data_IF_963823222003
#
_entry.id   IF_963823222003
#
_cell.length_a   1.000
_cell.length_b   1.000
_cell.length_c   1.000
_cell.angle_alpha   90.00
_cell.angle_beta   90.00
_cell.angle_gamma   90.00
#
_symmetry.space_group_name_H-M   'P 1'
#
loop_
_entity.id
_entity.type
_entity.pdbx_description
1 polymer ?
#
# COMPACT_ATOMS: atom_id res chain seq x y z
N UNK A 1 -20.91 17.98 20.58
CA UNK A 1 -19.35 18.97 21.17
C UNK A 1 -18.87 18.59 18.93
N UNK A 2 -18.70 19.39 18.32
CA UNK A 2 -19.29 19.38 16.78
C UNK A 2 -17.68 20.04 16.36
N UNK A 3 -16.07 19.40 16.92
CA UNK A 3 -14.94 19.98 16.37
C UNK A 3 -14.35 18.32 16.10
N UNK A 4 -13.37 18.19 15.30
CA UNK A 4 -12.88 17.40 15.32
C UNK A 4 -11.67 17.14 16.38
N UNK A 5 -11.57 16.24 17.45
CA UNK A 5 -10.51 16.28 18.29
C UNK A 5 -9.15 15.51 17.87
N UNK A 6 -8.98 16.95 17.43
CA UNK A 6 -7.00 16.77 16.71
C UNK A 6 -6.27 15.97 18.16
N UNK A 7 -6.37 16.27 19.15
CA UNK A 7 -5.29 16.16 20.28
C UNK A 7 -6.02 14.26 20.56
N UNK A 8 -7.20 13.70 20.26
CA UNK A 8 -6.88 12.17 20.45
C UNK A 8 -6.30 11.65 19.06
N UNK A 9 -6.84 12.09 17.61
CA UNK A 9 -6.16 11.80 16.40
C UNK A 9 -4.79 11.71 16.93
N UNK A 10 -3.29 12.63 17.12
CA UNK A 10 -2.41 13.24 17.49
C UNK A 10 -1.88 12.00 18.94
N UNK A 11 -2.76 12.16 19.27
CA UNK A 11 -2.18 10.95 20.51
C UNK A 11 -2.15 9.35 20.02
N UNK A 12 -3.21 8.79 19.54
CA UNK A 12 -3.19 7.45 18.50
C UNK A 12 -1.91 7.37 17.65
N UNK A 13 -2.03 8.57 17.05
CA UNK A 13 -1.12 8.48 15.82
C UNK A 13 0.20 8.52 16.14
N UNK A 14 0.85 9.24 17.46
CA UNK A 14 2.20 9.46 17.99
C UNK A 14 2.59 7.57 18.69
N UNK A 15 1.19 7.31 19.03
CA UNK A 15 1.48 6.17 19.86
C UNK A 15 1.89 4.92 18.94
N UNK A 16 1.28 4.76 17.14
CA UNK A 16 2.00 4.00 16.46
C UNK A 16 3.26 4.20 15.81
N UNK A 17 3.24 5.83 15.42
CA UNK A 17 4.59 6.05 15.55
C UNK A 17 5.45 5.48 16.36
N UNK A 18 5.82 5.85 17.47
CA UNK A 18 6.47 5.04 18.18
C UNK A 18 6.85 3.97 18.54
N UNK A 19 5.61 3.13 18.18
CA UNK A 19 5.57 1.79 17.95
C UNK A 19 6.64 1.30 16.76
N UNK A 20 6.45 2.11 15.52
CA UNK A 20 7.17 1.96 14.25
C UNK A 20 8.84 1.93 14.97
N UNK A 21 9.03 3.22 15.50
CA UNK A 21 10.41 3.55 15.47
C UNK A 21 11.14 2.39 16.53
N UNK A 22 10.36 1.62 17.59
CA UNK A 22 10.61 0.47 17.81
C UNK A 22 11.25 -0.64 17.32
N UNK A 23 10.50 -0.73 15.86
CA UNK A 23 10.66 -2.24 15.03
C UNK A 23 11.12 -1.55 13.78
N UNK A 24 11.97 -0.45 13.91
CA UNK A 24 12.45 0.00 12.75
C UNK A 24 13.14 -1.01 11.58
N UNK A 25 13.79 -1.52 12.30
CA UNK A 25 14.73 -2.98 11.27
C UNK A 25 13.49 -4.42 10.89
N UNK A 26 12.36 -4.63 11.25
CA UNK A 26 11.29 -4.91 10.97
C UNK A 26 10.32 -4.71 9.71
N UNK A 27 9.91 -3.36 10.23
CA UNK A 27 9.36 -2.46 9.29
C UNK A 27 9.71 -1.64 8.24
N UNK A 28 10.85 -1.57 8.16
CA UNK A 28 11.95 -0.94 7.54
C UNK A 28 12.91 -1.34 6.66
N UNK A 29 13.75 -1.96 7.62
CA UNK A 29 15.25 -2.33 6.91
C UNK A 29 14.96 -3.56 6.18
N UNK A 30 14.29 -4.80 6.71
CA UNK A 30 13.89 -6.12 5.88
C UNK A 30 13.25 -5.45 4.97
N UNK A 31 12.21 -5.30 4.80
CA UNK A 31 11.18 -4.81 3.25
C UNK A 31 12.33 -4.31 2.25
N UNK A 32 13.37 -3.07 2.43
CA UNK A 32 14.37 -2.73 1.97
C UNK A 32 15.21 -3.19 1.49
N UNK A 33 15.94 -4.15 2.17
CA UNK A 33 17.25 -5.20 1.95
C UNK A 33 16.05 -6.65 1.01
N UNK A 34 15.29 -6.79 0.70
CA UNK A 34 14.34 -7.87 0.07
C UNK A 34 14.16 -7.18 -1.09
N UNK A 35 13.51 -5.65 -1.30
CA UNK A 35 13.58 -5.51 -2.53
C UNK A 35 14.33 -4.67 -3.39
N UNK A 36 15.95 -4.13 -2.45
CA UNK A 36 17.04 -4.06 -2.83
C UNK A 36 17.86 -5.62 -4.10
N UNK A 37 17.64 -6.59 -3.06
CA UNK A 37 17.65 -7.81 -3.67
C UNK A 37 16.72 -7.92 -4.73
N UNK A 38 15.91 -7.83 -4.89
CA UNK A 38 15.13 -8.18 -6.37
C UNK A 38 15.56 -7.11 -7.61
N UNK A 39 16.02 -5.94 -7.21
CA UNK A 39 16.61 -5.14 -7.88
C UNK A 39 17.71 -5.64 -8.82
N UNK A 40 18.86 -6.16 -7.75
CA UNK A 40 20.00 -6.95 -7.74
C UNK A 40 19.68 -8.16 -9.05
N UNK A 41 18.81 -8.76 -8.53
CA UNK A 41 18.42 -10.52 -9.20
C UNK A 41 17.72 -10.22 -10.82
N UNK A 42 16.63 -9.19 -11.04
CA UNK A 42 16.14 -8.62 -12.12
C UNK A 42 16.47 -7.62 -12.76
N UNK A 43 17.30 -7.00 -12.09
CA UNK A 43 17.81 -5.81 -12.90
C UNK A 43 19.13 -6.28 -13.16
N UNK A 44 20.13 -6.88 -12.55
CA UNK A 44 21.30 -7.47 -13.02
C UNK A 44 21.51 -8.34 -13.96
N UNK A 45 21.02 -9.22 -13.25
CA UNK A 45 20.83 -11.45 -14.11
C UNK A 45 19.76 -11.58 -15.13
N UNK A 46 18.67 -10.77 -15.03
CA UNK A 46 17.91 -10.50 -16.00
C UNK A 46 17.65 -9.10 -17.24
N UNK A 47 18.41 -7.89 -16.74
CA UNK A 47 18.24 -6.70 -16.71
C UNK A 47 19.28 -7.01 -18.21
N UNK A 48 20.55 -7.53 -18.38
CA UNK A 48 21.79 -7.61 -19.21
C UNK A 48 20.72 -8.41 -20.30
N UNK A 49 20.13 -9.32 -20.53
CA UNK A 49 19.34 -10.48 -21.80
C UNK A 49 17.94 -9.70 -21.70
N UNK A 50 17.42 -9.02 -21.16
CA UNK A 50 16.03 -8.57 -21.25
C UNK A 50 16.40 -7.13 -21.93
N UNK A 51 16.08 -7.09 -23.30
CA UNK A 51 15.90 -5.52 -24.47
C UNK A 51 15.05 -4.87 -23.26
N UNK A 52 14.68 -3.25 -23.66
CA UNK A 52 14.35 -2.37 -23.44
C UNK A 52 12.77 -2.81 -23.24
N UNK A 53 12.14 -2.28 -21.95
CA UNK A 53 10.88 -2.52 -22.27
C UNK A 53 9.89 -0.90 -22.47
N UNK A 54 9.27 -1.18 -23.77
CA UNK A 54 9.26 0.44 -24.33
C UNK A 54 9.75 1.24 -24.41
N UNK A 55 10.77 1.40 -24.78
CA UNK A 55 12.62 2.06 -24.60
C UNK A 55 12.99 2.36 -23.45
N UNK A 56 12.61 1.44 -21.97
CA UNK A 56 13.08 2.13 -20.36
C UNK A 56 13.73 0.81 -20.46
N UNK A 57 15.10 0.87 -19.60
CA UNK A 57 15.89 -0.29 -19.96
C UNK A 57 15.03 -0.97 -18.53
N UNK A 58 14.97 -2.23 -18.57
CA UNK A 58 14.52 -3.80 -17.58
C UNK A 58 14.67 -2.88 -16.34
N UNK A 59 15.92 -2.52 -15.65
CA UNK A 59 15.97 -2.30 -14.43
C UNK A 59 15.08 -1.34 -13.95
N UNK A 60 15.24 -0.25 -14.49
CA UNK A 60 14.28 0.54 -14.40
C UNK A 60 13.09 1.13 -14.50
N UNK A 61 12.31 -0.19 -15.50
CA UNK A 61 11.22 -0.36 -15.86
C UNK A 61 10.23 -1.13 -14.38
N UNK A 62 11.32 -2.15 -13.75
CA UNK A 62 10.27 -2.87 -12.55
C UNK A 62 10.24 -1.93 -11.32
N UNK A 63 11.22 -1.04 -10.92
CA UNK A 63 11.17 -0.09 -10.08
C UNK A 63 9.86 0.73 -9.51
N UNK A 64 9.06 0.88 -10.15
CA UNK A 64 7.71 1.23 -10.06
C UNK A 64 6.92 0.04 -9.46
N UNK A 65 6.57 -1.00 -9.92
CA UNK A 65 6.25 -2.13 -9.41
C UNK A 65 6.58 -3.04 -8.41
N UNK A 66 7.82 -2.69 -8.17
CA UNK A 66 8.49 -3.12 -6.43
C UNK A 66 7.96 -2.62 -5.69
N UNK A 67 8.30 -1.14 -5.85
CA UNK A 67 7.73 0.11 -4.67
C UNK A 67 6.12 -0.39 -4.67
N UNK A 68 5.49 -0.56 -5.43
CA UNK A 68 3.75 -0.77 -4.82
C UNK A 68 3.71 -2.17 -4.70
N UNK A 69 4.66 -2.95 -4.59
CA UNK A 69 4.50 -4.46 -4.05
C UNK A 69 4.59 -4.20 -2.81
N UNK A 70 5.37 -3.66 -2.42
CA UNK A 70 5.84 -3.25 -1.01
C UNK A 70 5.05 -2.17 -0.05
N UNK A 71 5.00 -1.00 -0.72
CA UNK A 71 3.16 -0.73 -0.61
C UNK A 71 2.29 -0.95 0.00
N UNK A 72 1.52 -1.72 -0.65
CA UNK A 72 0.61 -2.65 -0.92
C UNK A 72 0.41 -3.39 0.24
N UNK A 73 1.63 -4.36 0.32
CA UNK A 73 1.83 -5.30 1.40
C UNK A 73 1.86 -4.34 2.91
N UNK A 74 2.71 -3.42 2.96
CA UNK A 74 2.84 -2.76 4.11
C UNK A 74 1.81 -1.91 4.43
N UNK A 75 1.21 -1.07 3.66
CA UNK A 75 0.25 -0.43 4.11
C UNK A 75 -0.93 -1.23 5.15
N UNK A 76 -1.34 -2.80 4.29
CA UNK A 76 -2.63 -3.89 5.06
C UNK A 76 -1.50 -4.30 6.25
N UNK A 77 -0.52 -4.48 6.24
CA UNK A 77 -0.09 -5.67 7.26
C UNK A 77 0.08 -4.41 8.57
N UNK A 78 0.38 -3.14 8.71
CA UNK A 78 0.59 -2.37 9.40
C UNK A 78 -0.99 -1.40 9.86
N UNK A 79 -1.84 -1.03 8.95
CA UNK A 79 -2.75 -0.83 8.96
C UNK A 79 -4.02 -2.02 9.82
N UNK A 80 -3.71 -3.03 9.42
CA UNK A 80 -4.50 -4.35 10.02
C UNK A 80 -3.88 -4.67 11.47
N UNK A 81 -2.23 -5.04 11.40
CA UNK A 81 -2.30 -5.06 13.05
C UNK A 81 -2.69 -3.96 14.31
N UNK A 82 -2.14 -2.51 13.35
CA UNK A 82 -2.44 -1.43 14.07
C UNK A 82 -3.85 -1.48 15.32
N UNK A 83 -5.06 -1.91 14.09
CA UNK A 83 -6.54 -1.80 15.12
C UNK A 83 -6.76 -3.25 15.80
N UNK A 84 -6.33 -4.36 14.78
CA UNK A 84 -6.38 -5.89 15.79
C UNK A 84 -5.47 -6.29 16.88
N UNK A 85 -4.30 -5.25 17.15
CA UNK A 85 -3.52 -5.70 18.65
C UNK A 85 -4.23 -5.24 20.11
N UNK A 86 -5.17 -3.86 19.72
CA UNK A 86 -5.89 -3.61 20.49
C UNK A 86 -6.84 -4.41 20.92
N UNK A 87 -7.48 -4.88 19.81
CA UNK A 87 -8.89 -5.71 20.09
C UNK A 87 -8.64 -6.84 20.68
N UNK A 88 -7.36 -7.73 20.23
CA UNK A 88 -6.79 -8.50 20.94
C UNK A 88 -6.34 -8.43 22.66
N UNK A 89 -5.58 -7.75 22.88
CA UNK A 89 -5.46 -7.42 24.59
C UNK A 89 -6.66 -6.59 25.27
N UNK A 90 -8.21 -6.37 24.59
CA UNK A 90 -8.62 -5.76 24.94
C UNK A 90 -9.02 -4.33 24.93
N UNK A 91 -8.20 -3.39 24.97
CA UNK A 91 -7.81 -2.22 24.86
C UNK A 91 -8.62 -1.49 23.95
N UNK A 92 -8.96 -2.17 23.00
CA UNK A 92 -10.14 -1.49 22.00
C UNK A 92 -11.13 -0.89 22.96
N UNK A 93 -11.46 -1.76 24.62
CA UNK A 93 -12.78 -0.87 24.82
C UNK A 93 -12.73 0.61 25.70
N UNK A 94 -11.40 1.00 25.83
CA UNK A 94 -10.97 2.03 26.23
C UNK A 94 -11.10 2.99 25.27
N UNK A 95 -10.96 3.02 23.91
CA UNK A 95 -10.65 3.41 22.97
C UNK A 95 -12.03 3.82 22.24
N UNK A 96 -13.08 2.67 22.55
CA UNK A 96 -14.76 2.93 22.43
C UNK A 96 -15.24 3.69 23.19
N UNK A 97 -15.02 3.66 25.06
CA UNK A 97 -15.29 4.27 25.57
C UNK A 97 -15.19 5.74 25.62
N UNK A 98 -13.99 6.32 24.92
CA UNK A 98 -13.50 7.13 25.06
C UNK A 98 -13.57 8.07 24.02
N UNK A 99 -13.93 9.48 24.80
CA UNK A 99 -15.00 10.45 23.65
C UNK A 99 -14.25 10.81 22.00
N UNK A 100 -13.84 9.91 21.49
CA UNK A 100 -13.26 9.72 20.15
C UNK A 100 -14.15 9.22 18.78
N UNK A 101 -14.20 10.03 18.45
CA UNK A 101 -15.20 9.92 16.88
C UNK A 101 -14.63 8.47 16.33
N UNK A 102 -15.46 7.63 15.28
CA UNK A 102 -14.93 6.85 14.15
C UNK A 102 -13.99 7.00 13.69
N UNK A 103 -14.54 8.97 12.76
CA UNK A 103 -13.69 9.27 12.04
C UNK A 103 -11.99 9.76 12.12
N UNK A 104 -12.07 10.22 13.88
CA UNK A 104 -11.02 10.79 14.68
C UNK A 104 -9.87 9.16 14.74
N UNK A 105 -10.52 8.09 15.21
CA UNK A 105 -9.95 6.58 15.09
C UNK A 105 -9.40 6.48 13.61
N UNK A 106 -10.13 6.13 12.86
CA UNK A 106 -9.62 5.93 11.22
C UNK A 106 -8.64 6.76 11.20
N UNK A 107 -8.59 8.04 11.23
CA UNK A 107 -8.05 9.01 10.22
C UNK A 107 -6.33 8.66 11.16
N UNK A 108 -6.30 8.53 13.15
CA UNK A 108 -5.35 7.97 13.47
C UNK A 108 -4.34 6.88 12.82
N UNK A 109 -5.33 5.41 13.01
CA UNK A 109 -4.30 4.81 12.95
C UNK A 109 -3.91 4.27 10.89
N UNK A 110 -5.06 4.69 10.31
CA UNK A 110 -4.76 4.70 8.40
C UNK A 110 -3.94 5.62 8.47
N UNK A 111 -3.74 6.78 8.91
CA UNK A 111 -2.33 8.35 8.84
C UNK A 111 -1.40 7.40 9.26
N UNK A 112 -1.44 6.56 10.32
CA UNK A 112 -0.26 6.44 10.69
C UNK A 112 0.35 5.32 9.82
N UNK A 113 0.09 4.19 9.49
CA UNK A 113 -0.17 2.95 8.66
C UNK A 113 0.57 3.75 7.44
N UNK A 114 -0.18 5.02 6.71
CA UNK A 114 0.42 5.08 5.17
C UNK A 114 1.37 6.30 5.41
N UNK A 115 1.80 6.91 6.33
CA UNK A 115 2.60 7.49 6.83
C UNK A 115 4.04 6.71 6.78
N UNK A 116 4.33 5.11 7.44
CA UNK A 116 5.29 4.24 7.61
C UNK A 116 5.28 4.00 6.13
N UNK A 117 4.15 3.78 5.26
CA UNK A 117 4.17 2.82 4.07
C UNK A 117 4.86 3.95 3.25
N UNK A 118 4.08 5.31 3.18
CA UNK A 118 5.00 6.44 2.37
C UNK A 118 6.36 6.46 2.36
N UNK A 119 7.03 6.74 4.36
CA UNK A 119 7.94 6.47 4.01
C UNK A 119 9.11 5.29 3.83
N UNK A 120 8.32 4.09 3.84
CA UNK A 120 9.19 3.01 3.02
C UNK A 120 8.89 2.97 1.57
N UNK A 121 7.96 3.36 0.78
CA UNK A 121 7.91 3.98 -0.47
C UNK A 121 9.32 4.93 -0.81
N UNK A 122 9.23 5.77 -0.27
CA UNK A 122 10.23 6.78 -0.60
C UNK A 122 12.03 6.03 -0.10
N UNK A 123 12.09 5.02 1.05
CA UNK A 123 13.72 5.07 0.70
C UNK A 123 13.65 3.62 0.17
N UNK A 124 13.06 3.12 -0.05
CA UNK A 124 12.71 1.81 -1.27
C UNK A 124 13.21 2.64 -2.63
N UNK A 125 12.67 3.78 -3.38
CA UNK A 125 12.63 4.85 -4.14
C UNK A 125 14.24 5.42 -4.37
N UNK A 126 14.73 5.51 -3.16
CA UNK A 126 15.77 6.26 -2.75
C UNK A 126 17.46 5.37 -3.23
N UNK A 127 16.96 3.99 -2.51
CA UNK A 127 17.76 2.54 -2.91
C UNK A 127 17.77 1.98 -4.07
N UNK A 128 16.64 2.38 -4.88
CA UNK A 128 16.56 1.80 -6.23
C UNK A 128 17.40 2.88 -7.39
N UNK A 129 17.36 4.69 -6.61
CA UNK A 129 18.10 5.62 -7.17
C UNK A 129 19.66 5.59 -7.29
N UNK A 130 19.99 4.85 -5.82
CA UNK A 130 21.58 4.58 -6.21
C UNK A 130 21.82 3.19 -7.46
N UNK A 131 21.10 2.46 -7.13
CA UNK A 131 20.89 1.20 -8.10
C UNK A 131 21.24 1.05 -9.79
N UNK A 132 20.32 2.01 -9.98
CA UNK A 132 19.58 2.17 -11.63
C UNK A 132 19.56 3.70 -11.80
N UNK A 133 19.63 3.86 -12.84
CA UNK A 133 19.34 5.33 -13.16
C UNK A 133 17.65 5.69 -13.41
N UNK A 134 17.36 6.42 -12.55
CA UNK A 134 15.86 6.46 -12.53
C UNK A 134 15.84 8.30 -12.93
N UNK A 135 14.88 8.09 -13.83
CA UNK A 135 14.50 9.07 -14.24
C UNK A 135 12.50 9.23 -13.83
N UNK A 136 12.42 10.25 -12.99
CA UNK A 136 10.56 10.93 -12.74
C UNK A 136 10.16 11.98 -13.63
N UNK A 137 9.55 11.89 -14.55
CA UNK A 137 8.89 12.53 -15.33
C UNK A 137 7.89 13.37 -14.53
N UNK A 138 7.22 12.91 -14.17
CA UNK A 138 6.18 13.68 -13.25
C UNK A 138 6.09 13.29 -11.53
N UNK A 139 7.11 14.41 -10.94
CA UNK A 139 7.28 13.63 -9.61
C UNK A 139 6.02 14.21 -8.76
N UNK A 140 5.10 15.30 -9.14
CA UNK A 140 3.98 15.25 -8.16
C UNK A 140 3.05 14.31 -8.39
N UNK A 141 2.93 13.48 -9.48
CA UNK A 141 1.99 12.23 -9.88
C UNK A 141 2.36 11.14 -9.07
N UNK A 142 3.98 11.05 -9.23
CA UNK A 142 4.08 10.05 -8.08
C UNK A 142 4.08 10.02 -6.93
N UNK A 143 4.49 11.13 -6.18
CA UNK A 143 4.13 11.16 -4.49
C UNK A 143 2.49 11.19 -4.50
N UNK A 144 1.84 11.72 -5.57
CA UNK A 144 0.09 11.76 -5.50
C UNK A 144 -0.21 9.95 -5.44
N UNK A 145 -0.08 9.55 -6.05
CA UNK A 145 -0.42 7.98 -6.48
C UNK A 145 0.42 7.14 -5.56
N UNK A 146 1.49 7.37 -5.10
CA UNK A 146 2.04 7.00 -3.64
C UNK A 146 0.86 7.15 -2.15
N UNK A 147 0.73 8.11 -2.06
CA UNK A 147 0.23 8.84 -0.84
C UNK A 147 -1.46 7.97 -0.82
N UNK A 148 -2.00 8.59 -2.37
CA UNK A 148 -3.24 7.91 -2.42
C UNK A 148 -3.49 6.40 -2.15
N UNK A 149 -2.53 5.37 -2.83
CA UNK A 149 -2.22 4.24 -2.88
C UNK A 149 -2.20 3.69 -1.36
N UNK A 150 -0.83 4.60 -0.74
CA UNK A 150 -0.66 4.33 1.18
C UNK A 150 -2.17 4.21 1.71
N UNK A 151 -3.14 5.14 1.39
CA UNK A 151 -4.17 5.65 2.26
C UNK A 151 -5.21 4.69 1.68
N UNK A 152 -5.55 4.29 0.82
CA UNK A 152 -6.28 3.40 0.18
C UNK A 152 -6.20 2.05 0.87
N UNK A 153 -5.07 1.85 0.40
CA UNK A 153 -4.39 0.08 1.35
C UNK A 153 -4.41 -0.04 2.90
N UNK A 154 -4.50 1.05 3.67
CA UNK A 154 -4.36 1.23 4.85
C UNK A 154 -5.57 1.25 5.44
N UNK A 155 -6.83 1.92 4.81
CA UNK A 155 -7.97 1.72 4.68
C UNK A 155 -8.50 -0.07 4.44
N UNK A 156 -8.16 -0.62 3.32
CA UNK A 156 -8.59 -1.95 3.43
C UNK A 156 -7.48 -2.56 4.48
N UNK A 157 -6.21 -2.41 4.84
CA UNK A 157 -5.73 -2.97 6.32
C UNK A 157 -6.78 -3.46 7.56
N UNK A 158 -6.83 -1.64 8.27
CA UNK A 158 -8.00 -1.49 8.73
C UNK A 158 -9.16 -2.42 9.01
N UNK A 159 -9.81 -2.46 7.70
CA UNK A 159 -11.18 -3.11 7.42
C UNK A 159 -10.74 -4.82 7.97
N UNK A 160 -9.47 -5.58 7.52
CA UNK A 160 -8.91 -6.54 7.58
C UNK A 160 -8.84 -6.66 8.77
N UNK A 161 -7.64 -5.66 10.03
CA UNK A 161 -7.38 -6.04 11.02
C UNK A 161 -9.20 -6.26 11.65
N UNK A 162 -10.10 -4.93 11.41
CA UNK A 162 -11.41 -5.18 12.35
C UNK A 162 -12.39 -6.85 12.11
N UNK A 163 -12.32 -7.57 11.16
CA UNK A 163 -12.78 -8.84 10.60
C UNK A 163 -12.06 -9.49 11.04
N UNK A 164 -10.45 -9.82 11.06
CA UNK A 164 -9.67 -10.88 11.83
C UNK A 164 -10.33 -10.99 13.50
N UNK A 165 -10.30 -12.40 13.00
CA UNK A 165 -10.54 -13.28 14.75
C UNK A 165 -9.11 -13.66 15.46
N UNK A 166 -7.92 -13.57 14.54
CA UNK A 166 -6.76 -14.31 14.76
C UNK A 166 -5.59 -13.70 14.07
N UNK A 167 -4.40 -13.61 14.16
CA UNK A 167 -3.16 -13.40 13.94
C UNK A 167 -2.62 -13.40 12.52
N UNK A 168 -2.81 -14.63 12.45
CA UNK A 168 -2.65 -16.06 10.74
C UNK A 168 -3.56 -15.15 9.60
N UNK A 169 -5.02 -14.35 9.85
CA UNK A 169 -5.71 -13.82 8.69
C UNK A 169 -5.59 -12.83 8.72
N UNK A 170 -4.43 -12.27 9.59
CA UNK A 170 -3.73 -10.45 8.99
C UNK A 170 -2.48 -10.70 7.88
N UNK A 171 -2.11 -12.22 8.26
CA UNK A 171 -1.09 -12.64 7.69
C UNK A 171 -1.78 -13.03 5.91
N UNK A 172 -2.51 -14.03 5.87
CA UNK A 172 -3.48 -14.75 4.68
C UNK A 172 -3.48 -13.71 4.03
N UNK A 173 -4.27 -12.92 4.20
CA UNK A 173 -4.86 -12.43 3.07
C UNK A 173 -3.71 -11.23 2.34
N UNK A 174 -2.77 -10.76 2.97
CA UNK A 174 -1.54 -10.16 1.86
C UNK A 174 -1.15 -11.10 1.33
N UNK A 175 -0.58 -12.58 2.06
CA UNK A 175 0.02 -12.91 1.23
C UNK A 175 -0.62 -13.79 0.24
N UNK A 176 -1.63 -14.31 0.29
CA UNK A 176 -2.81 -15.24 -0.60
C UNK A 176 -3.46 -13.99 -1.45
N UNK A 177 -3.62 -12.95 -1.37
CA UNK A 177 -4.52 -12.12 -2.55
C UNK A 177 -4.00 -11.21 -2.62
N UNK A 178 -3.22 -10.37 -1.92
CA UNK A 178 -2.65 -8.90 -2.50
C UNK A 178 -1.16 -9.15 -3.44
N UNK A 179 -0.10 -10.34 -2.94
CA UNK A 179 0.68 -10.32 -3.35
C UNK A 179 0.90 -11.25 -4.80
N UNK A 180 0.07 -12.12 -5.24
CA UNK A 180 -0.52 -12.82 -6.75
C UNK A 180 -1.00 -11.72 -7.42
N UNK A 181 -1.74 -10.83 -6.99
CA UNK A 181 -2.65 -9.72 -7.74
C UNK A 181 -1.53 -8.66 -8.19
N UNK A 182 -0.76 -8.37 -7.16
CA UNK A 182 0.74 -7.32 -7.58
C UNK A 182 1.39 -7.80 -8.44
N UNK A 183 1.88 -9.18 -8.37
CA UNK A 183 2.25 -10.06 -9.74
C UNK A 183 1.55 -9.94 -10.84
N UNK A 184 0.29 -10.41 -11.17
CA UNK A 184 -0.83 -10.77 -11.81
C UNK A 184 -0.89 -8.77 -12.40
N UNK A 185 -0.49 -7.95 -11.57
CA UNK A 185 -0.70 -6.78 -11.67
C UNK A 185 0.13 -6.08 -12.92
N UNK A 186 1.15 -6.97 -12.99
CA UNK A 186 2.51 -5.85 -13.90
C UNK A 186 3.77 -5.61 -13.51
N UNK A 187 3.84 -5.88 -12.18
CA UNK A 187 4.79 -5.74 -11.15
C UNK A 187 6.48 -5.72 -11.80
N UNK A 188 6.76 -6.47 -12.61
CA UNK A 188 7.65 -7.27 -13.06
C UNK A 188 7.78 -7.27 -14.97
N UNK A 189 6.39 -7.02 -15.66
CA UNK A 189 6.35 -6.62 -16.44
C UNK A 189 5.07 -5.98 -17.35
N UNK A 190 5.28 -5.37 -18.47
CA UNK A 190 3.76 -4.86 -18.89
C UNK A 190 3.03 -5.58 -18.78
N UNK A 191 1.54 -5.39 -19.05
CA UNK A 191 0.41 -6.14 -19.18
C UNK A 191 0.06 -6.67 -20.93
N UNK A 192 0.86 -5.56 -21.31
CA UNK A 192 0.86 -5.70 -22.95
C UNK A 192 1.69 -6.89 -23.32
N UNK A 193 2.64 -7.67 -22.59
CA UNK A 193 3.72 -8.15 -22.92
C UNK A 193 3.12 -10.05 -22.71
N UNK A 194 1.43 -9.92 -22.05
CA UNK A 194 1.18 -11.17 -21.80
C UNK A 194 0.04 -11.41 -22.85
N UNK A 195 -0.02 -13.20 -23.59
CA UNK A 195 -0.85 -13.48 -24.06
C UNK A 195 -2.34 -12.72 -23.91
N UNK A 196 -3.15 -12.40 -24.41
CA UNK A 196 -4.63 -11.94 -24.95
C UNK A 196 -5.50 -12.22 -23.81
N UNK A 197 -5.64 -13.57 -23.68
CA UNK A 197 -6.29 -13.88 -22.58
C UNK A 197 -5.99 -13.72 -21.11
N UNK A 198 -4.36 -13.61 -21.00
CA UNK A 198 -4.00 -13.29 -19.41
C UNK A 198 -4.37 -11.81 -19.65
N UNK A 199 -3.89 -11.34 -20.68
CA UNK A 199 -4.40 -9.79 -20.26
C UNK A 199 -5.33 -9.35 -20.09
N UNK A 200 -6.70 -9.65 -20.44
CA UNK A 200 -7.76 -9.72 -20.46
C UNK A 200 -8.19 -10.04 -18.87
N UNK A 201 -7.41 -11.03 -18.34
CA UNK A 201 -7.77 -11.41 -17.02
C UNK A 201 -6.99 -10.50 -15.84
N UNK A 202 -6.03 -9.30 -16.57
CA UNK A 202 -5.49 -8.83 -15.94
C UNK A 202 -6.21 -7.56 -15.61
N UNK A 203 -6.51 -7.29 -17.01
CA UNK A 203 -7.78 -5.68 -16.16
C UNK A 203 -8.60 -6.24 -15.72
N UNK A 204 -9.45 -7.48 -15.11
CA UNK A 204 -10.02 -7.49 -13.88
C UNK A 204 -9.13 -7.34 -12.39
N UNK A 205 -7.61 -7.28 -12.53
CA UNK A 205 -7.34 -6.89 -11.83
C UNK A 205 -7.02 -5.30 -10.86
N UNK A 206 -7.65 -5.14 -9.69
CA UNK A 206 -7.74 -3.79 -9.77
C UNK A 206 -6.15 -3.32 -9.29
N UNK A 207 -5.01 -4.02 -9.21
CA UNK A 207 -3.93 -3.71 -8.94
C UNK A 207 -2.41 -3.08 -9.86
N UNK A 208 -3.63 -3.26 -11.21
CA UNK A 208 -2.85 -3.30 -12.26
C UNK A 208 -2.78 -1.80 -12.70
N UNK A 209 -4.14 -0.67 -12.30
CA UNK A 209 -4.40 0.45 -12.60
C UNK A 209 -3.28 1.05 -11.83
N UNK A 210 -3.20 0.62 -10.47
CA UNK A 210 -2.47 1.34 -9.32
C UNK A 210 -0.79 1.45 -9.58
N UNK A 211 -0.53 0.41 -10.21
CA UNK A 211 0.85 0.04 -10.99
C UNK A 211 0.93 0.52 -12.18
N UNK A 212 0.21 0.53 -13.05
CA UNK A 212 0.12 1.39 -14.37
C UNK A 212 -0.05 2.76 -14.01
N UNK A 213 -0.78 3.04 -12.99
CA UNK A 213 -1.01 5.10 -12.94
C UNK A 213 0.41 5.49 -12.37
N UNK A 214 1.01 4.70 -11.23
CA UNK A 214 2.20 4.95 -10.70
C UNK A 214 3.64 4.90 -11.85
N UNK A 215 3.56 4.03 -12.85
CA UNK A 215 4.62 3.51 -14.00
C UNK A 215 4.90 4.63 -14.45
N UNK A 216 3.73 5.17 -14.87
CA UNK A 216 3.45 6.47 -15.51
C UNK A 216 4.46 7.53 -15.24
N UNK A 217 4.14 7.45 -14.16
CA UNK A 217 4.72 8.95 -13.67
C UNK A 217 5.95 9.43 -13.45
N UNK A 218 6.86 8.19 -13.73
CA UNK A 218 8.43 7.73 -13.94
C UNK A 218 8.74 7.63 -15.14
N UNK A 219 7.81 7.17 -16.03
CA UNK A 219 8.38 7.16 -17.40
C UNK A 219 7.54 7.59 -18.52
N UNK A 220 6.58 8.44 -18.14
CA UNK A 220 5.54 8.80 -19.32
C UNK A 220 4.93 7.71 -20.14
N UNK A 221 5.00 6.71 -19.54
CA UNK A 221 4.43 5.48 -20.65
C UNK A 221 3.39 4.56 -19.67
N UNK A 222 2.21 4.28 -19.54
CA UNK A 222 1.36 2.92 -19.05
C UNK A 222 0.68 2.11 -19.75
N UNK A 223 0.47 1.45 -19.29
CA UNK A 223 -0.16 0.33 -19.40
C UNK A 223 -1.53 0.36 -19.96
N UNK A 224 -2.74 1.20 -19.06
CA UNK A 224 -3.70 1.52 -18.81
C UNK A 224 -3.67 3.28 -18.81
N UNK A 225 -4.98 3.93 -19.31
CA UNK A 225 -4.51 5.37 -19.23
C UNK A 225 -4.86 5.76 -17.87
N UNK A 226 -4.14 6.81 -17.76
CA UNK A 226 -3.91 7.48 -16.60
C UNK A 226 -5.14 8.00 -15.52
N UNK A 227 -5.89 8.53 -16.32
CA UNK A 227 -7.29 9.04 -15.96
C UNK A 227 -8.35 8.04 -15.68
N UNK A 228 -8.49 6.36 -16.00
CA UNK A 228 -8.61 5.21 -15.47
C UNK A 228 -8.10 4.97 -13.92
N UNK A 229 -6.91 4.79 -14.53
CA UNK A 229 -5.93 4.13 -13.14
C UNK A 229 -6.49 5.57 -11.70
N UNK A 230 -6.53 6.54 -12.27
CA UNK A 230 -6.77 7.50 -10.76
C UNK A 230 -8.30 7.72 -10.40
N UNK A 231 -9.28 7.15 -11.21
CA UNK A 231 -10.32 6.95 -11.32
C UNK A 231 -10.64 5.99 -10.28
N UNK A 232 -9.95 4.32 -10.68
CA UNK A 232 -10.28 3.21 -9.87
C UNK A 232 -9.52 3.43 -8.66
N UNK A 233 -8.22 3.67 -8.33
CA UNK A 233 -7.96 4.49 -7.40
C UNK A 233 -9.06 5.12 -6.04
N UNK A 234 -9.51 6.37 -7.07
CA UNK A 234 -10.83 7.06 -6.11
C UNK A 234 -11.59 6.02 -5.75
N UNK A 235 -11.80 4.87 -6.29
CA UNK A 235 -13.36 4.27 -6.61
C UNK A 235 -13.02 3.63 -5.27
N UNK A 236 -11.43 2.62 -5.15
CA UNK A 236 -11.43 1.72 -4.04
C UNK A 236 -11.30 2.62 -3.01
N UNK A 237 -11.01 3.88 -2.75
CA UNK A 237 -10.51 4.92 -1.87
C UNK A 237 -11.92 5.21 -1.15
N UNK A 238 -13.06 5.45 -2.09
CA UNK A 238 -14.54 6.21 -1.53
C UNK A 238 -15.63 4.66 -0.99
N UNK A 239 -14.69 3.04 -1.97
CA UNK A 239 -15.69 2.24 -1.15
C UNK A 239 -14.87 1.08 0.39
N UNK A 240 -13.48 1.46 0.09
CA UNK A 240 -13.32 1.37 1.50
C UNK A 240 -13.46 2.27 2.97
N UNK A 241 -13.81 3.69 2.97
CA UNK A 241 -13.89 4.78 3.57
C UNK A 241 -15.94 4.32 4.07
N UNK A 242 -16.28 4.30 2.49
CA UNK A 242 -17.71 3.48 3.05
C UNK A 242 -18.26 1.91 3.97
N UNK A 243 -16.94 1.39 3.52
CA UNK A 243 -17.63 -0.30 4.74
C UNK A 243 -16.93 -0.03 6.15
N UNK A 244 -15.74 1.11 5.71
CA UNK A 244 -15.02 1.95 7.19
C UNK A 244 -16.52 2.18 8.09
N UNK A 245 -16.81 3.32 7.35
CA UNK A 245 -18.42 3.99 7.86
C UNK A 245 -19.67 3.08 8.22
N UNK A 246 -19.45 1.93 7.41
CA UNK A 246 -20.69 0.97 7.86
C UNK A 246 -20.36 0.21 9.05
N UNK A 247 -19.09 -0.32 8.64
CA UNK A 247 -18.80 -0.86 10.25
C UNK A 247 -19.04 -0.18 11.89
N UNK A 248 -18.18 1.11 11.84
CA UNK A 248 -18.65 1.91 12.70
C UNK A 248 -20.17 2.01 13.23
N UNK A 249 -21.02 2.72 11.89
CA UNK A 249 -22.45 2.43 12.46
C UNK A 249 -23.00 1.15 12.97
N UNK A 250 -22.65 0.19 12.17
CA UNK A 250 -23.08 -1.02 12.72
C UNK A 250 -23.13 -1.76 14.06
N UNK A 251 -21.78 -1.43 14.27
CA UNK A 251 -20.54 -1.99 15.46
C UNK A 251 -20.04 -3.16 14.97
N UNK A 252 -20.23 -3.79 13.99
CA UNK A 252 -19.76 -5.00 13.26
C UNK A 252 -18.07 -5.61 13.34
N UNK A 253 -17.95 -6.58 14.50
CA UNK A 253 -17.19 -7.07 14.72
C UNK A 253 -15.87 -5.90 15.50
N UNK A 254 -16.58 -4.79 16.25
CA UNK A 254 -15.62 -3.71 16.98
C UNK A 254 -15.49 -4.36 17.99
N UNK A 255 -16.01 -5.14 18.71
CA UNK A 255 -16.32 -5.73 20.20
C UNK A 255 -15.92 -7.32 19.49
N UNK A 256 -15.11 -8.10 20.45
CA UNK A 256 -14.80 -8.81 20.35
C UNK A 256 -16.12 -10.01 21.10
#
# INVERSE_FOLDING_TARGET
MTGLNLLAVRAIYRFEMARFGRTLMQSLISPVISTALYFVVFGAAIGERMQDVGGVPYGAFIVPGLIMLSLLTQSIANASFGIYFPKFTGTIYELLSAPVSYVEITLAYVGAAASKSVLLGLVILATAAVIVPLQIEHPFWMLSFLVLTAVTFSLAGFIIGVWADGFEKLQLIPLLIITPLTFLGGSFYSIDMLPPVWRTVSLFNPVVYLISGFRWSFHGTADVGIGVSLGMTLAFLIVFLAIVAWIFRTGYRLKA
#
